data_IF_695987598198
#
_entry.id   IF_695987598198
#
_cell.length_a   1.000
_cell.length_b   1.000
_cell.length_c   1.000
_cell.angle_alpha   90.00
_cell.angle_beta   90.00
_cell.angle_gamma   90.00
#
_symmetry.space_group_name_H-M   'P 1'
#
loop_
_entity.id
_entity.type
_entity.pdbx_description
1 polymer ?
#
# COMPACT_ATOMS: atom_id res chain seq x y z
N UNK A 1 -17.56 -5.48 -16.51
CA UNK A 1 -17.69 -6.05 -14.83
C UNK A 1 -16.81 -5.12 -14.30
N UNK A 2 -17.36 -4.63 -13.18
CA UNK A 2 -16.10 -3.60 -11.97
C UNK A 2 -15.40 -4.71 -11.37
N UNK A 3 -14.12 -4.54 -11.44
CA UNK A 3 -13.00 -5.18 -10.98
C UNK A 3 -12.89 -4.91 -9.82
N UNK A 4 -12.60 -6.03 -8.45
CA UNK A 4 -12.25 -5.56 -7.01
C UNK A 4 -10.44 -4.26 -7.38
N UNK A 5 -11.08 -3.51 -6.14
CA UNK A 5 -9.42 -2.40 -6.16
C UNK A 5 -9.20 -2.30 -4.61
N UNK A 6 -8.45 -2.01 -4.52
CA UNK A 6 -7.39 -2.03 -3.37
C UNK A 6 -7.14 -0.19 -2.95
N UNK A 7 -8.16 0.24 -1.98
CA UNK A 7 -7.44 1.85 -1.53
C UNK A 7 -6.48 1.41 -0.48
N UNK A 8 -5.77 2.01 -0.74
CA UNK A 8 -4.22 2.36 -0.31
C UNK A 8 -4.54 3.66 0.44
N UNK A 9 -4.13 3.16 2.03
CA UNK A 9 -4.71 5.05 3.11
C UNK A 9 -3.59 4.77 3.98
N UNK A 10 -3.00 6.21 3.64
CA UNK A 10 -1.58 6.86 4.84
C UNK A 10 -2.24 7.66 5.57
N UNK A 11 -2.36 7.58 7.08
CA UNK A 11 -2.63 8.35 8.13
C UNK A 11 -1.33 8.60 8.83
N UNK A 12 -1.07 9.95 8.44
CA UNK A 12 -0.54 10.27 9.61
C UNK A 12 -0.98 10.95 10.89
N UNK A 13 -0.53 10.17 11.81
CA UNK A 13 -0.74 9.76 13.48
C UNK A 13 -0.27 10.96 14.11
N UNK A 14 -0.86 11.17 15.42
CA UNK A 14 -0.24 12.38 16.57
C UNK A 14 0.70 11.28 16.81
N UNK A 15 2.03 12.05 17.49
CA UNK A 15 3.14 11.45 17.69
C UNK A 15 3.01 10.00 18.74
N UNK A 16 3.37 9.26 18.99
CA UNK A 16 3.39 8.26 20.64
C UNK A 16 2.31 7.86 20.70
N UNK A 17 1.25 8.21 19.48
CA UNK A 17 -0.07 7.55 20.21
C UNK A 17 -0.01 5.38 20.12
N UNK A 18 -0.47 5.26 21.40
CA UNK A 18 -0.64 3.38 21.58
C UNK A 18 -2.21 3.08 21.04
N UNK A 19 -2.10 2.44 19.86
CA UNK A 19 -2.80 1.97 19.25
C UNK A 19 -3.60 0.74 19.85
N UNK A 20 -2.38 0.03 20.99
CA UNK A 20 -2.91 -1.45 21.73
C UNK A 20 -3.51 -1.20 22.98
N UNK A 21 -3.77 0.43 23.53
CA UNK A 21 -4.48 0.52 25.18
C UNK A 21 -5.39 2.39 24.32
N UNK A 22 -6.16 2.22 25.87
CA UNK A 22 -6.29 3.58 26.32
C UNK A 22 -7.47 3.59 25.24
N UNK A 23 -7.93 4.79 24.93
CA UNK A 23 -8.86 5.64 24.13
C UNK A 23 -8.26 5.84 22.61
N UNK A 24 -7.50 5.37 22.33
CA UNK A 24 -6.87 5.92 20.93
C UNK A 24 -6.82 4.02 20.53
N UNK A 25 -6.83 3.56 21.45
CA UNK A 25 -7.06 2.00 20.64
C UNK A 25 -8.78 1.81 20.24
N UNK A 26 -9.35 2.83 21.32
CA UNK A 26 -10.67 2.26 21.07
C UNK A 26 -11.45 2.78 19.92
N UNK A 27 -10.81 4.32 19.78
CA UNK A 27 -11.23 4.87 18.53
C UNK A 27 -10.67 4.00 17.18
N UNK A 28 -9.51 3.43 17.22
CA UNK A 28 -8.89 2.93 16.24
C UNK A 28 -9.44 1.83 16.02
N UNK A 29 -10.42 0.57 16.82
CA UNK A 29 -10.84 -0.76 16.73
C UNK A 29 -12.57 -0.21 16.53
N UNK A 30 -12.79 1.22 16.18
CA UNK A 30 -14.08 1.25 16.15
C UNK A 30 -13.95 1.92 14.68
N UNK A 31 -12.83 2.48 13.78
CA UNK A 31 -12.61 2.49 13.18
C UNK A 31 -12.07 1.61 11.79
N UNK A 32 -11.25 0.68 12.23
CA UNK A 32 -11.13 -0.82 11.55
C UNK A 32 -12.78 -0.99 11.58
N UNK A 33 -13.54 -1.07 12.39
CA UNK A 33 -15.22 -2.07 12.53
C UNK A 33 -15.83 -1.18 11.82
N UNK A 34 -15.86 0.03 11.57
CA UNK A 34 -16.20 0.75 10.86
C UNK A 34 -16.43 0.29 9.38
N UNK A 35 -15.31 0.54 8.68
CA UNK A 35 -14.66 0.26 7.38
C UNK A 35 -15.32 -1.38 6.95
N UNK A 36 -14.97 -2.32 7.96
CA UNK A 36 -15.11 -3.26 7.92
C UNK A 36 -16.37 -4.01 7.66
N UNK A 37 -17.55 -3.05 8.12
CA UNK A 37 -19.09 -3.13 7.97
C UNK A 37 -19.73 -2.78 6.81
N UNK A 38 -18.57 -2.00 6.20
CA UNK A 38 -19.11 -1.42 4.65
C UNK A 38 -20.13 -2.27 3.62
N UNK A 39 -20.95 -2.08 3.05
CA UNK A 39 -21.13 -3.32 1.65
C UNK A 39 -19.89 -3.16 0.76
N UNK A 40 -19.26 -4.31 0.03
CA UNK A 40 -18.39 -4.28 -0.77
C UNK A 40 -16.78 -4.65 -0.24
N UNK A 41 -17.04 -3.93 1.23
CA UNK A 41 -15.28 -4.48 1.92
C UNK A 41 -15.45 -5.78 1.95
N UNK A 42 -13.90 -6.47 1.33
CA UNK A 42 -13.79 -7.78 1.27
C UNK A 42 -12.79 -8.29 2.40
N UNK A 43 -11.80 -7.22 2.45
CA UNK A 43 -10.68 -7.47 3.71
C UNK A 43 -9.87 -5.97 3.99
N UNK A 44 -9.13 -6.22 4.93
CA UNK A 44 -8.71 -5.04 5.42
C UNK A 44 -7.35 -5.41 6.34
N UNK A 45 -6.30 -5.12 5.89
CA UNK A 45 -4.98 -4.52 6.33
C UNK A 45 -4.56 -3.82 6.90
N UNK A 46 -3.78 -3.48 7.60
CA UNK A 46 -3.00 -2.19 8.26
C UNK A 46 -1.82 -2.55 9.79
N UNK A 47 -1.02 -1.18 9.53
CA UNK A 47 0.16 -1.49 10.59
C UNK A 47 0.84 -0.21 10.27
N UNK A 48 1.49 0.13 11.26
CA UNK A 48 2.64 1.24 11.58
C UNK A 48 3.58 1.16 10.08
N UNK A 49 4.08 2.10 9.93
CA UNK A 49 5.13 2.10 8.51
C UNK A 49 6.42 2.29 9.56
N UNK A 50 7.46 1.14 9.28
CA UNK A 50 8.85 0.61 10.27
C UNK A 50 9.68 1.68 10.02
N UNK A 51 10.05 2.19 9.15
CA UNK A 51 10.81 3.46 8.91
C UNK A 51 10.08 4.85 9.47
N UNK A 52 8.76 5.07 9.24
CA UNK A 52 8.14 6.17 10.01
C UNK A 52 7.02 5.84 11.31
N UNK A 53 7.21 5.31 12.15
CA UNK A 53 6.15 4.57 13.47
C UNK A 53 5.07 6.02 13.44
N UNK A 54 4.86 6.92 13.00
CA UNK A 54 4.09 8.13 13.23
C UNK A 54 3.21 8.03 11.91
N UNK A 55 3.27 7.10 11.15
CA UNK A 55 2.19 7.17 9.66
C UNK A 55 1.74 5.14 9.67
N UNK A 56 0.78 5.13 9.59
CA UNK A 56 -0.24 3.75 9.80
C UNK A 56 -0.56 3.87 8.02
N UNK A 57 -0.32 3.00 7.74
CA UNK A 57 -0.88 2.42 6.56
C UNK A 57 -2.03 1.27 6.46
N UNK A 58 -3.01 1.52 5.68
CA UNK A 58 -4.36 0.62 5.46
C UNK A 58 -4.49 0.47 3.88
N UNK A 59 -4.72 -1.28 3.26
CA UNK A 59 -5.11 -1.59 2.86
C UNK A 59 -6.34 -1.94 2.60
N UNK A 60 -7.17 -1.13 1.96
CA UNK A 60 -8.70 -1.60 2.28
C UNK A 60 -9.19 -2.59 0.85
N UNK A 61 -9.94 -3.30 0.58
CA UNK A 61 -10.05 -4.71 -0.43
C UNK A 61 -11.14 -3.98 -0.87
N UNK A 62 -12.22 -3.37 -1.79
CA UNK A 62 -12.82 -3.29 -1.86
C UNK A 62 -13.79 -4.33 -3.32
N UNK A 63 -15.07 -4.45 -3.52
CA UNK A 63 -15.96 -5.27 -4.68
C UNK A 63 -15.38 -4.38 -5.73
N UNK A 64 -15.42 -2.76 -5.39
CA UNK A 64 -15.20 -1.99 -6.81
C UNK A 64 -15.51 -0.62 -5.92
N UNK A 65 -14.63 0.80 -6.87
CA UNK A 65 -14.33 2.05 -6.46
C UNK A 65 -15.81 2.28 -5.37
N UNK A 66 -16.94 2.38 -6.49
CA UNK A 66 -18.37 2.42 -6.17
C UNK A 66 -19.05 1.87 -4.83
N UNK A 67 -18.33 0.84 -4.77
CA UNK A 67 -18.55 0.53 -3.48
C UNK A 67 -17.55 1.15 -2.19
N UNK A 68 -16.76 1.59 -2.20
CA UNK A 68 -16.46 2.56 -1.31
C UNK A 68 -16.79 4.30 -1.67
N UNK A 69 -16.90 4.72 -2.81
CA UNK A 69 -18.17 5.76 -3.33
C UNK A 69 -19.48 5.90 -2.05
N UNK A 70 -19.97 4.51 -2.28
CA UNK A 70 -21.27 4.27 -1.96
C UNK A 70 -21.01 4.72 -0.07
N UNK A 71 -20.10 4.11 0.60
CA UNK A 71 -19.43 4.16 1.85
C UNK A 71 -19.55 6.23 2.48
N UNK A 72 -18.96 6.94 1.37
CA UNK A 72 -18.54 8.42 1.61
C UNK A 72 -19.87 9.12 1.61
N UNK A 73 -20.63 7.93 0.94
CA UNK A 73 -22.44 8.88 1.12
C UNK A 73 -23.17 8.30 1.59
N UNK A 74 -22.37 7.54 2.72
CA UNK A 74 -23.26 6.94 4.18
C UNK A 74 -23.49 8.28 5.64
N UNK A 75 -24.91 8.62 5.73
CA UNK A 75 -24.79 9.25 6.98
C UNK A 75 -23.67 9.46 8.15
N UNK A 76 -22.89 8.04 8.06
CA UNK A 76 -21.90 7.43 9.01
C UNK A 76 -20.49 7.69 8.71
N UNK A 77 -20.70 8.40 7.20
CA UNK A 77 -19.05 8.67 6.69
C UNK A 77 -18.36 9.87 7.63
N UNK A 78 -19.27 11.14 7.84
CA UNK A 78 -19.04 12.43 8.31
C UNK A 78 -18.05 12.34 9.88
N UNK A 79 -19.31 11.44 10.15
CA UNK A 79 -18.96 11.30 12.24
C UNK A 79 -17.74 9.91 12.24
N UNK A 80 -17.74 9.75 11.45
CA UNK A 80 -16.61 8.60 11.45
C UNK A 80 -15.20 9.20 11.22
N UNK A 81 -14.95 9.74 9.56
CA UNK A 81 -13.97 10.63 9.46
C UNK A 81 -13.64 11.95 10.19
N UNK A 82 -14.11 12.61 11.10
CA UNK A 82 -14.11 13.61 11.96
C UNK A 82 -13.92 12.92 13.37
N UNK A 83 -14.29 11.71 14.00
CA UNK A 83 -13.50 11.10 14.98
C UNK A 83 -12.09 10.84 14.81
N UNK A 84 -11.85 9.94 13.75
CA UNK A 84 -10.41 10.08 13.24
C UNK A 84 -9.62 11.40 13.57
N UNK A 85 -9.88 12.02 12.64
CA UNK A 85 -9.47 13.81 12.33
C UNK A 85 -9.02 14.46 13.49
N UNK A 86 -10.00 14.25 14.38
CA UNK A 86 -9.87 14.89 15.87
C UNK A 86 -8.82 14.38 16.47
N UNK A 87 -8.93 13.00 16.96
CA UNK A 87 -8.33 11.80 17.87
C UNK A 87 -6.96 11.58 17.41
N UNK A 88 -6.86 10.91 16.28
CA UNK A 88 -5.83 9.73 15.39
C UNK A 88 -4.58 10.66 14.80
N UNK A 89 -5.28 11.98 14.01
CA UNK A 89 -4.28 12.49 12.94
C UNK A 89 -3.86 14.26 13.13
N UNK A 90 -2.87 14.05 12.74
CA UNK A 90 -2.42 15.49 12.25
C UNK A 90 -2.78 16.39 11.00
N UNK A 91 -2.63 15.42 10.43
CA UNK A 91 -3.57 15.93 8.78
C UNK A 91 -4.07 14.95 8.41
N UNK A 92 -4.97 15.48 6.88
CA UNK A 92 -5.94 14.72 6.47
C UNK A 92 -5.26 13.47 5.78
N UNK A 93 -5.80 12.25 5.83
CA UNK A 93 -5.06 10.81 5.14
C UNK A 93 -4.69 10.96 3.66
N UNK A 94 -4.01 10.40 3.67
CA UNK A 94 -3.73 10.12 2.06
C UNK A 94 -4.50 8.89 1.63
N UNK A 95 -5.22 8.94 0.55
CA UNK A 95 -6.27 8.05 0.12
C UNK A 95 -5.93 7.64 -1.71
N UNK A 96 -5.81 6.99 -2.20
CA UNK A 96 -5.98 6.86 -3.60
C UNK A 96 -6.32 4.96 -3.78
N UNK A 97 -6.57 4.57 -4.86
CA UNK A 97 -7.06 3.59 -5.44
C UNK A 97 -6.20 2.50 -6.22
N UNK A 98 -5.49 1.16 -6.33
CA UNK A 98 -4.76 0.71 -7.06
C UNK A 98 -5.83 -1.13 -7.62
N UNK A 99 -5.51 -0.97 -8.81
CA UNK A 99 -6.05 -2.51 -9.47
C UNK A 99 -4.87 -3.20 -9.36
N UNK A 100 -4.97 -4.41 -8.35
CA UNK A 100 -3.94 -5.55 -8.64
C UNK A 100 -4.60 -6.54 -9.18
N UNK A 101 -3.63 -7.11 -10.75
CA UNK A 101 -3.78 -8.49 -11.26
C UNK A 101 -4.36 -9.50 -10.01
N UNK A 102 -5.08 -10.42 -10.24
CA UNK A 102 -6.49 -11.37 -9.61
C UNK A 102 -5.71 -12.74 -9.23
N UNK A 103 -4.23 -12.44 -9.68
CA UNK A 103 -3.67 -13.46 -9.38
C UNK A 103 -2.71 -13.79 -7.94
N UNK A 104 -3.07 -12.39 -7.69
CA UNK A 104 -2.30 -12.66 -5.91
C UNK A 104 -3.42 -12.85 -4.50
N UNK A 105 -4.40 -13.51 -4.62
CA UNK A 105 -5.16 -13.88 -3.67
C UNK A 105 -4.92 -15.26 -2.66
N UNK A 106 -4.87 -15.05 -1.69
CA UNK A 106 -4.26 -16.28 -0.79
C UNK A 106 -3.07 -16.37 0.00
N UNK A 107 -2.66 -17.66 0.34
CA UNK A 107 -1.51 -17.28 1.47
C UNK A 107 0.15 -16.84 0.99
N UNK A 108 -0.46 -16.53 -0.26
CA UNK A 108 0.73 -15.95 -0.81
C UNK A 108 1.08 -14.68 -1.14
N UNK A 109 -0.05 -14.01 -0.81
CA UNK A 109 -0.26 -12.41 -0.95
C UNK A 109 0.62 -11.60 -0.19
N UNK A 110 1.59 -10.74 -0.53
CA UNK A 110 3.03 -10.16 0.35
C UNK A 110 2.08 -9.35 1.64
N UNK A 111 0.79 -9.11 1.90
CA UNK A 111 0.33 -8.46 3.03
C UNK A 111 0.15 -9.53 3.74
N UNK A 112 -0.04 -11.17 3.66
CA UNK A 112 0.17 -11.95 5.09
C UNK A 112 1.18 -12.46 5.19
N UNK A 113 2.18 -11.54 4.82
CA UNK A 113 4.17 -12.09 5.38
C UNK A 113 4.14 -11.40 6.52
N UNK A 114 5.22 -11.69 7.51
CA UNK A 114 5.19 -10.80 8.91
C UNK A 114 6.08 -9.65 8.43
N UNK A 115 6.74 -9.21 7.19
CA UNK A 115 7.33 -7.83 6.37
C UNK A 115 6.51 -7.75 5.38
N UNK A 116 5.88 -6.90 5.00
CA UNK A 116 5.94 -5.93 3.51
C UNK A 116 6.50 -5.05 3.00
N UNK A 117 7.74 -5.49 1.99
CA UNK A 117 8.18 -4.09 1.29
C UNK A 117 7.13 -3.23 0.56
N UNK A 118 7.16 -2.39 0.97
CA UNK A 118 6.21 -1.20 0.18
C UNK A 118 7.11 -0.46 -0.44
N UNK A 119 6.43 -0.20 -1.93
CA UNK A 119 6.96 1.08 -2.43
C UNK A 119 5.94 1.42 -3.48
N UNK A 120 6.20 3.03 -3.38
CA UNK A 120 5.44 4.20 -4.77
C UNK A 120 6.66 4.25 -5.46
N UNK A 121 6.51 4.45 -6.89
CA UNK A 121 7.04 4.56 -7.85
C UNK A 121 6.19 5.82 -8.96
N UNK A 122 6.58 6.79 -9.12
CA UNK A 122 6.34 8.23 -10.00
C UNK A 122 6.93 8.03 -10.94
N UNK A 123 5.68 8.32 -11.91
CA UNK A 123 5.71 8.51 -13.79
C UNK A 123 5.74 9.37 -14.04
N UNK A 124 6.14 10.30 -15.03
CA UNK A 124 5.61 11.72 -15.52
C UNK A 124 4.49 11.02 -16.27
N UNK A 125 3.16 11.99 -16.75
CA UNK A 125 2.16 11.84 -16.86
C UNK A 125 1.84 11.07 -18.25
N UNK A 126 2.50 10.91 -19.39
CA UNK A 126 2.94 10.84 -20.04
C UNK A 126 3.55 9.45 -20.53
N UNK A 127 4.00 8.81 -19.45
CA UNK A 127 4.88 7.51 -18.97
C UNK A 127 4.10 6.27 -20.04
N UNK A 128 4.28 5.08 -20.39
CA UNK A 128 3.37 4.57 -21.31
C UNK A 128 3.52 3.18 -19.82
N UNK A 129 2.14 3.21 -19.05
CA UNK A 129 1.70 2.43 -17.94
C UNK A 129 2.40 0.85 -18.33
N UNK A 130 1.76 0.16 -19.48
CA UNK A 130 2.00 -1.31 -20.16
C UNK A 130 3.57 -1.36 -20.15
N UNK A 131 4.38 -0.62 -20.37
CA UNK A 131 5.52 -0.55 -20.79
C UNK A 131 6.28 -0.89 -19.08
N UNK A 132 6.27 -0.33 -17.92
CA UNK A 132 6.52 -0.75 -17.01
C UNK A 132 5.59 -1.68 -15.93
N UNK A 133 4.40 -2.00 -16.39
CA UNK A 133 3.54 -3.16 -15.74
C UNK A 133 4.29 -4.16 -16.51
N UNK A 134 4.39 -4.77 -18.01
CA UNK A 134 5.63 -5.55 -18.46
C UNK A 134 7.25 -5.52 -17.87
N UNK A 135 7.47 -4.25 -17.40
CA UNK A 135 8.82 -4.49 -16.58
C UNK A 135 8.51 -5.18 -15.36
N UNK A 136 7.92 -4.17 -14.14
CA UNK A 136 6.88 -5.29 -13.08
C UNK A 136 6.56 -6.52 -13.34
N UNK A 137 6.25 -7.27 -14.00
CA UNK A 137 5.92 -8.29 -14.25
C UNK A 137 7.18 -9.71 -14.90
N UNK A 138 8.07 -8.40 -15.15
CA UNK A 138 10.13 -9.22 -15.40
C UNK A 138 10.51 -9.25 -14.29
N UNK A 139 10.39 -8.27 -13.56
CA UNK A 139 10.86 -8.27 -12.50
C UNK A 139 10.08 -9.42 -11.39
N UNK A 140 9.25 -9.32 -11.42
CA UNK A 140 8.35 -10.78 -10.45
C UNK A 140 8.73 -12.22 -10.98
N UNK A 141 9.07 -12.71 -12.29
CA UNK A 141 9.70 -13.55 -13.07
C UNK A 141 10.86 -13.57 -12.21
N UNK A 142 12.20 -12.98 -12.46
CA UNK A 142 13.16 -13.28 -12.08
C UNK A 142 13.33 -13.33 -10.57
N UNK A 143 12.71 -12.43 -9.63
CA UNK A 143 12.79 -12.62 -8.59
C UNK A 143 12.08 -14.10 -7.97
N UNK A 144 11.36 -14.56 -8.79
CA UNK A 144 10.87 -16.00 -8.43
C UNK A 144 12.07 -16.89 -8.59
N UNK A 145 12.92 -17.11 -9.56
CA UNK A 145 13.92 -17.96 -10.38
C UNK A 145 14.89 -17.83 -9.37
N UNK A 146 15.30 -17.03 -8.24
CA UNK A 146 16.34 -16.07 -7.38
C UNK A 146 16.00 -17.26 -6.14
N UNK A 147 16.82 -18.32 -6.02
CA UNK A 147 16.47 -19.00 -4.65
C UNK A 147 17.01 -18.43 -3.52
N UNK A 148 17.63 -17.45 -3.00
CA UNK A 148 18.06 -16.69 -2.41
C UNK A 148 17.68 -15.44 -2.20
N UNK A 149 16.54 -15.02 -3.04
CA UNK A 149 15.89 -14.29 -2.72
C UNK A 149 15.25 -14.02 -1.37
N UNK A 150 14.66 -15.12 -0.89
CA UNK A 150 13.81 -14.96 0.59
C UNK A 150 12.43 -14.74 0.44
N UNK A 151 12.29 -13.33 -1.18
CA UNK A 151 10.87 -13.14 -1.30
C UNK A 151 9.76 -14.05 -1.03
N UNK A 152 8.57 -12.94 -1.00
CA UNK A 152 7.22 -14.37 -0.73
C UNK A 152 6.06 -13.03 -1.50
N UNK A 153 5.95 -13.57 -2.26
CA UNK A 153 5.04 -12.75 -2.81
C UNK A 153 5.33 -11.82 -3.50
N UNK A 154 4.91 -11.22 -4.50
CA UNK A 154 5.50 -9.47 -5.15
C UNK A 154 4.33 -9.26 -6.06
N UNK A 155 3.49 -8.19 -6.02
CA UNK A 155 1.84 -7.94 -6.58
C UNK A 155 2.34 -6.60 -6.07
N UNK A 156 1.66 -5.98 -7.63
CA UNK A 156 1.90 -3.99 -8.08
C UNK A 156 0.60 -3.75 -9.05
N UNK A 157 0.46 -2.58 -8.98
CA UNK A 157 -0.71 -2.04 -9.57
C UNK A 157 -0.31 -0.43 -10.03
N UNK A 158 -1.18 0.26 -10.85
CA UNK A 158 -1.13 1.72 -11.33
C UNK A 158 -2.16 2.16 -10.07
N UNK A 159 -2.11 3.38 -9.42
CA UNK A 159 -3.31 3.89 -9.17
C UNK A 159 -4.21 4.96 -10.07
N UNK A 160 -5.22 4.70 -9.73
CA UNK A 160 -6.36 5.55 -10.03
C UNK A 160 -6.58 6.59 -10.41
N UNK A 161 -5.79 7.25 -9.44
CA UNK A 161 -5.47 9.19 -9.32
C UNK A 161 -4.46 9.58 -9.54
N UNK A 162 -4.00 10.65 -9.79
CA UNK A 162 -3.01 11.19 -10.14
C UNK A 162 -2.30 11.60 -9.14
N UNK A 163 -0.92 11.78 -8.47
CA UNK A 163 0.17 11.69 -7.97
C UNK A 163 0.96 12.66 -8.18
N UNK A 164 1.36 14.24 -7.06
CA UNK A 164 2.55 15.03 -6.86
C UNK A 164 2.97 13.93 -6.46
N UNK A 165 4.85 14.55 -7.20
CA UNK A 165 6.05 14.41 -6.41
C UNK A 165 7.18 15.42 -6.68
N UNK A 166 7.85 15.53 -5.78
CA UNK A 166 9.17 16.56 -5.89
C UNK A 166 9.63 16.39 -6.93
N UNK A 167 10.10 14.99 -7.57
CA UNK A 167 10.43 14.77 -8.71
C UNK A 167 10.10 15.11 -10.05
N UNK A 168 8.84 15.49 -10.16
CA UNK A 168 7.79 15.36 -11.36
C UNK A 168 7.88 17.09 -11.63
N UNK A 169 8.41 17.29 -10.83
CA UNK A 169 8.50 18.97 -11.00
C UNK A 169 7.27 19.59 -10.64
N UNK A 170 7.12 21.22 -9.64
CA UNK A 170 6.50 21.68 -9.10
C UNK A 170 5.13 21.92 -9.94
N UNK A 171 3.99 21.21 -9.27
CA UNK A 171 2.43 21.15 -9.63
C UNK A 171 2.20 19.80 -10.74
N UNK A 172 2.66 19.42 -11.19
CA UNK A 172 2.81 18.09 -11.79
C UNK A 172 2.32 16.81 -11.86
N UNK A 173 1.14 16.74 -11.86
CA UNK A 173 0.21 15.49 -11.43
C UNK A 173 0.87 14.68 -12.23
N UNK A 174 1.38 13.28 -12.19
CA UNK A 174 1.86 12.25 -12.13
C UNK A 174 1.20 10.99 -12.12
N UNK A 175 1.83 9.72 -12.56
CA UNK A 175 1.31 8.50 -12.30
C UNK A 175 2.00 8.04 -11.35
N UNK A 176 1.41 6.96 -10.43
CA UNK A 176 2.26 6.31 -9.44
C UNK A 176 1.73 4.84 -9.21
N UNK A 177 2.98 4.26 -9.59
CA UNK A 177 2.54 2.69 -9.60
C UNK A 177 2.97 2.12 -7.81
N UNK A 178 2.11 1.40 -7.77
CA UNK A 178 2.12 1.04 -5.97
C UNK A 178 2.85 -0.62 -6.15
N UNK A 179 3.74 -0.97 -5.37
CA UNK A 179 4.68 -2.41 -5.33
C UNK A 179 4.37 -2.82 -3.77
N UNK A 180 4.30 -4.15 -3.93
CA UNK A 180 4.46 -4.89 -2.20
C UNK A 180 5.20 -6.15 -2.90
N UNK A 181 6.10 -6.66 -1.58
CA UNK A 181 7.18 -7.59 -1.61
C UNK A 181 7.16 -7.97 -0.58
N UNK A 182 6.61 -9.25 -0.10
CA UNK A 182 6.66 -10.11 1.19
C UNK A 182 7.63 -10.47 1.68
N UNK A 183 8.27 -10.55 3.01
CA UNK A 183 9.27 -11.27 3.24
C UNK A 183 9.09 -11.93 4.71
N UNK A 184 9.92 -12.91 5.04
CA UNK A 184 9.75 -13.43 6.19
C UNK A 184 10.47 -12.39 7.60
N UNK A 185 11.34 -11.64 7.18
CA UNK A 185 11.75 -10.76 8.34
C UNK A 185 12.44 -9.81 7.51
N UNK A 186 12.65 -8.20 8.17
CA UNK A 186 13.27 -7.28 8.00
C UNK A 186 14.65 -7.49 7.39
N UNK A 187 15.43 -8.38 8.11
CA UNK A 187 16.52 -9.15 7.45
C UNK A 187 17.22 -9.71 6.44
N UNK A 188 15.87 -10.39 6.12
CA UNK A 188 15.99 -11.34 5.15
C UNK A 188 15.87 -10.66 3.86
N UNK A 189 15.46 -9.43 3.86
CA UNK A 189 15.65 -8.13 2.43
C UNK A 189 16.95 -7.64 2.81
N UNK A 190 17.57 -7.16 4.15
CA UNK A 190 18.70 -6.68 4.32
C UNK A 190 19.89 -7.17 4.06
N UNK A 191 19.28 -8.66 3.84
CA UNK A 191 20.85 -9.79 3.50
C UNK A 191 20.67 -9.92 1.93
N UNK A 192 19.30 -9.93 1.20
CA UNK A 192 19.24 -9.99 -0.39
C UNK A 192 19.70 -8.80 -0.43
N UNK A 193 19.69 -7.39 -0.26
CA UNK A 193 19.93 -6.41 -0.57
C UNK A 193 21.93 -6.30 -0.74
N UNK A 194 22.47 -7.55 -0.46
CA UNK A 194 23.71 -7.30 -0.34
C UNK A 194 24.28 -8.87 -1.25
N UNK A 195 23.41 -9.21 -2.12
CA UNK A 195 23.74 -9.88 -3.42
C UNK A 195 23.79 -9.69 -4.46
N UNK A 196 24.75 -10.26 -5.51
CA UNK A 196 24.47 -9.84 -6.91
C UNK A 196 23.47 -9.70 -7.97
N UNK A 197 22.65 -10.69 -7.25
CA UNK A 197 21.08 -11.13 -7.62
C UNK A 197 20.19 -9.73 -7.64
N UNK A 198 20.21 -8.94 -6.10
CA UNK A 198 19.78 -7.86 -6.11
C UNK A 198 20.11 -6.73 -6.85
N UNK A 199 21.55 -6.45 -7.56
CA UNK A 199 21.82 -5.95 -8.03
C UNK A 199 21.39 -5.78 -9.57
N UNK A 200 21.35 -6.54 -10.09
CA UNK A 200 20.92 -7.17 -11.00
C UNK A 200 19.30 -6.79 -11.07
N UNK A 201 18.39 -7.23 -10.50
CA UNK A 201 17.09 -7.30 -10.77
C UNK A 201 16.44 -6.05 -10.25
N UNK A 202 17.06 -4.89 -9.44
CA UNK A 202 16.56 -3.89 -8.95
C UNK A 202 16.59 -2.39 -10.09
N UNK A 203 17.27 -2.80 -11.54
CA UNK A 203 17.46 -2.01 -12.72
C UNK A 203 15.76 -2.22 -12.81
N UNK A 204 15.24 -3.05 -13.16
CA UNK A 204 13.88 -3.35 -13.71
C UNK A 204 12.53 -2.69 -12.59
N UNK A 205 13.18 -2.11 -11.56
CA UNK A 205 12.17 -1.46 -10.73
C UNK A 205 12.28 0.11 -10.84
N UNK A 206 14.08 0.58 -10.94
CA UNK A 206 14.06 1.82 -10.99
C UNK A 206 14.08 2.58 -12.36
N UNK A 207 13.84 1.97 -13.78
CA UNK A 207 13.72 2.14 -15.15
C UNK A 207 12.44 2.84 -15.02
N UNK A 208 12.43 4.23 -15.90
CA UNK A 208 11.51 5.15 -16.35
C UNK A 208 11.08 5.63 -15.10
N UNK A 209 10.99 5.15 -13.55
CA UNK A 209 10.28 6.36 -12.63
C UNK A 209 11.41 7.76 -12.30
N UNK A 210 10.57 8.53 -11.87
CA UNK A 210 11.19 9.71 -11.94
C UNK A 210 11.74 9.87 -10.27
N UNK A 211 10.73 9.53 -9.46
CA UNK A 211 10.82 9.04 -7.56
C UNK A 211 10.41 8.10 -7.16
N UNK A 212 10.99 7.53 -6.03
CA UNK A 212 10.62 6.17 -5.70
C UNK A 212 10.79 6.29 -3.97
N UNK A 213 9.71 6.02 -3.23
CA UNK A 213 9.40 5.72 -2.09
C UNK A 213 9.21 4.18 -1.47
N UNK A 214 9.95 4.39 -0.80
CA UNK A 214 10.54 2.44 -0.47
C UNK A 214 9.84 2.43 1.12
N UNK A 215 9.76 1.96 1.53
CA UNK A 215 9.67 1.40 3.54
C UNK A 215 8.84 0.06 3.79
N UNK A 216 8.67 -0.15 4.66
CA UNK A 216 8.32 -1.42 5.06
C UNK A 216 7.01 -1.22 6.27
N UNK A 217 6.22 -2.44 6.25
CA UNK A 217 4.97 -2.33 7.20
C UNK A 217 4.94 -4.04 7.74
N UNK A 218 4.68 -4.33 9.06
CA UNK A 218 4.42 -5.42 9.52
C UNK A 218 2.60 -5.22 9.22
N UNK A 219 1.63 -5.62 8.33
CA UNK A 219 0.67 -5.83 7.93
C UNK A 219 0.06 -7.20 9.06
N UNK A 220 -1.32 -6.37 9.50
CA UNK A 220 -2.50 -7.62 9.97
C UNK A 220 -3.70 -7.58 9.77
N UNK A 221 -4.16 -7.86 9.29
CA UNK A 221 -5.56 -8.67 8.74
C UNK A 221 -6.40 -8.22 9.56
N UNK A 222 -7.60 -7.36 9.83
CA UNK A 222 -8.37 -6.75 10.78
C UNK A 222 -9.78 -8.16 10.49
N UNK A 223 -9.87 -9.04 11.65
CA UNK A 223 -11.02 -9.88 11.42
C UNK A 223 -11.12 -10.74 9.77
#
# INVERSE_FOLDING_TARGET
>A
MAGNVTEIVYLPMKPSLDLSSGEAKEVWESTLSTIAKQPGCQALYWGRQIENPDTVQMLVDWESIDAHKTFENTPAYQPFLSRIMEKLVVSKPTIFHVKFPAEHSGSDSPFTMPVTECLNGFFSPDYPQNEYTSQFSKFRAQAAEMPHSGAKGVTGGWSVETHQHKNLGEGADGKLFAGFIGWSSLETHVEFRKTEDFMTITSLLRDGVKGMNIWHVAFQQYK
#
